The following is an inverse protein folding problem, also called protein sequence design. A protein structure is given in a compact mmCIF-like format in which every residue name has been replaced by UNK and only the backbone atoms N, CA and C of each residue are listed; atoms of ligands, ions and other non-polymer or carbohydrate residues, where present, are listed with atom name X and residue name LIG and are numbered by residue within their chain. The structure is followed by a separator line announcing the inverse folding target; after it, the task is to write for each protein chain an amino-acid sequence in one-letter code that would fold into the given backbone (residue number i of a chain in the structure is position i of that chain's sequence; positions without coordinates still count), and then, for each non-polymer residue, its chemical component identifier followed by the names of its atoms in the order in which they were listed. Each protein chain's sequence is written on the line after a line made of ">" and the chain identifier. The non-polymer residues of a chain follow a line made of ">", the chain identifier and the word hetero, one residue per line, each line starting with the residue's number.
data_IF_848965194571
#
_entry.id   IF_848965194571
#
_cell.length_a   1.000
_cell.length_b   1.000
_cell.length_c   1.000
_cell.angle_alpha   90.00
_cell.angle_beta   90.00
_cell.angle_gamma   90.00
#
_symmetry.space_group_name_H-M   'P 1'
#
loop_
_entity.id
_entity.type
_entity.pdbx_description
1 polymer ?
#
# COMPACT_ATOMS: atom_id res chain seq x y z
N UNK A 1 -15.11 -10.17 -1.17
CA UNK A 1 -13.75 -9.76 -1.33
C UNK A 1 -13.59 -9.01 -0.36
N UNK A 2 -12.04 -9.00 0.16
CA UNK A 2 -11.65 -7.86 1.18
C UNK A 2 -10.10 -6.87 0.15
N UNK A 3 -9.92 -5.81 0.85
CA UNK A 3 -9.03 -5.13 0.30
C UNK A 3 -8.00 -4.72 1.38
N UNK A 4 -6.34 -4.67 1.28
CA UNK A 4 -5.88 -4.27 2.01
C UNK A 4 -4.83 -2.74 1.38
N UNK A 5 -4.51 -1.46 1.50
CA UNK A 5 -3.84 -0.62 1.20
C UNK A 5 -3.07 -0.65 2.44
N UNK A 6 -1.56 -0.86 1.29
CA UNK A 6 -0.18 -0.25 1.85
C UNK A 6 -0.21 1.13 1.83
N UNK A 7 0.09 2.10 2.69
CA UNK A 7 1.13 3.20 2.43
C UNK A 7 1.83 3.21 3.21
N UNK A 8 2.76 4.32 2.71
CA UNK A 8 3.94 4.36 3.54
C UNK A 8 4.15 6.11 3.52
N UNK A 9 4.45 6.51 4.71
CA UNK A 9 5.06 7.96 5.01
C UNK A 9 6.88 8.55 6.39
N UNK A 10 6.79 9.09 5.94
CA UNK A 10 8.11 9.74 6.58
C UNK A 10 9.05 10.09 5.43
N UNK A 11 9.42 8.71 5.40
CA UNK A 11 10.37 8.57 4.24
C UNK A 11 10.90 7.50 2.79
N UNK A 12 11.42 7.20 2.02
CA UNK A 12 11.14 6.24 0.99
C UNK A 12 11.62 5.33 1.77
N UNK A 13 11.85 4.00 1.13
CA UNK A 13 12.89 2.59 1.00
C UNK A 13 12.36 2.22 2.50
N UNK A 14 11.35 2.48 3.19
CA UNK A 14 11.12 1.95 4.70
C UNK A 14 10.43 0.25 4.21
N UNK A 15 10.51 -0.32 3.19
CA UNK A 15 10.09 -1.76 2.97
C UNK A 15 8.71 -2.15 3.06
N UNK A 16 8.01 -1.16 2.72
CA UNK A 16 6.47 -1.49 1.99
C UNK A 16 6.13 -2.64 1.07
N UNK A 17 7.04 -2.88 0.30
CA UNK A 17 6.48 -3.92 -0.50
C UNK A 17 6.89 -4.99 -0.12
N UNK A 18 7.94 -4.80 0.93
CA UNK A 18 8.13 -6.45 1.71
C UNK A 18 7.61 -6.57 3.08
N UNK A 19 6.67 -5.45 3.76
CA UNK A 19 5.85 -5.74 4.55
C UNK A 19 4.47 -5.78 3.41
N UNK A 20 4.06 -5.85 2.94
CA UNK A 20 2.51 -6.33 1.40
C UNK A 20 3.20 -7.88 1.48
N UNK A 21 4.21 -7.91 0.69
CA UNK A 21 4.47 -9.22 0.33
C UNK A 21 4.31 -10.29 1.29
N UNK A 22 5.17 -9.70 3.00
CA UNK A 22 4.80 -10.64 4.53
C UNK A 22 3.48 -10.84 5.11
N UNK A 23 2.52 -9.95 4.18
CA UNK A 23 1.23 -10.04 5.15
C UNK A 23 0.54 -10.86 4.14
N UNK A 24 0.77 -11.01 2.73
CA UNK A 24 0.65 -11.90 1.25
C UNK A 24 0.70 -13.24 2.16
N UNK A 25 1.85 -13.59 2.36
CA UNK A 25 2.34 -15.20 3.26
C UNK A 25 1.44 -14.76 4.03
N UNK A 26 1.33 -14.40 5.39
CA UNK A 26 0.66 -14.41 6.54
C UNK A 26 -0.86 -14.78 6.38
N UNK A 27 -1.34 -14.34 5.22
CA UNK A 27 -2.53 -14.60 4.91
C UNK A 27 -2.84 -15.89 4.38
N UNK A 28 -2.14 -16.05 3.48
CA UNK A 28 -1.93 -17.34 2.89
C UNK A 28 -1.83 -18.97 3.60
N UNK A 29 -1.08 -18.62 4.69
CA UNK A 29 -0.61 -19.43 5.63
C UNK A 29 -1.81 -19.29 6.64
N UNK A 30 -2.98 -18.92 6.20
CA UNK A 30 -4.22 -19.08 7.10
C UNK A 30 -5.07 -19.33 5.70
N UNK A 31 -4.49 -20.27 4.87
CA UNK A 31 -5.70 -20.68 4.24
C UNK A 31 -6.69 -19.60 3.07
N UNK A 32 -6.12 -18.11 3.23
CA UNK A 32 -6.46 -17.37 2.14
C UNK A 32 -6.04 -16.80 1.02
N UNK A 33 -6.64 -16.95 -0.50
CA UNK A 33 -6.33 -16.64 -1.83
C UNK A 33 -5.79 -15.57 -1.80
N UNK A 34 -4.46 -15.04 -2.33
CA UNK A 34 -4.22 -13.71 -1.44
C UNK A 34 -3.41 -13.23 -3.70
N UNK A 35 -3.88 -11.76 -3.86
CA UNK A 35 -3.18 -11.28 -4.81
C UNK A 35 -2.47 -10.10 -4.52
N UNK A 36 -1.57 -9.75 -5.19
CA UNK A 36 -0.74 -8.43 -4.77
C UNK A 36 -0.76 -7.81 -5.92
N UNK A 37 -0.65 -5.77 -6.09
CA UNK A 37 -1.12 -5.64 -6.71
C UNK A 37 0.37 -3.68 -6.08
N UNK A 38 0.96 -3.43 -7.25
CA UNK A 38 1.80 -2.45 -7.07
C UNK A 38 1.44 -1.09 -7.74
N UNK A 39 0.94 0.20 -7.07
CA UNK A 39 0.60 1.46 -7.78
C UNK A 39 2.07 2.53 -7.43
N UNK A 40 1.93 2.89 -8.43
CA UNK A 40 3.30 3.59 -8.81
C UNK A 40 3.13 5.32 -9.11
N UNK A 41 3.47 6.05 -7.94
CA UNK A 41 2.79 7.63 -8.46
C UNK A 41 3.78 8.30 -9.71
N UNK A 42 4.74 7.63 -9.90
CA UNK A 42 5.79 8.44 -11.22
C UNK A 42 5.01 8.09 -12.23
N UNK A 43 5.63 9.20 -13.68
CA UNK A 43 4.77 9.66 -14.67
C UNK A 43 5.41 8.55 -15.98
N UNK A 44 6.43 7.41 -16.09
CA UNK A 44 6.72 6.54 -16.48
C UNK A 44 5.33 5.52 -16.86
N UNK A 45 5.21 5.29 -18.03
CA UNK A 45 4.41 4.15 -18.10
C UNK A 45 4.76 3.09 -18.01
N UNK A 46 6.52 2.74 -18.00
CA UNK A 46 6.87 1.37 -17.26
C UNK A 46 8.00 1.77 -16.96
N UNK A 47 8.75 0.74 -16.28
CA UNK A 47 10.42 1.30 -15.30
C UNK A 47 11.27 1.09 -16.65
N UNK A 48 11.05 0.26 -17.85
CA UNK A 48 12.10 -0.18 -18.52
C UNK A 48 13.04 1.59 -19.31
N UNK A 49 12.50 2.27 -19.47
CA UNK A 49 12.99 3.30 -19.73
C UNK A 49 13.97 4.35 -18.73
N UNK A 50 13.57 3.84 -17.14
CA UNK A 50 13.96 4.45 -15.95
C UNK A 50 15.26 4.32 -15.89
N UNK A 51 16.49 5.17 -15.04
CA UNK A 51 17.60 5.19 -14.72
C UNK A 51 17.93 3.91 -13.73
N UNK A 52 18.17 2.81 -13.74
CA UNK A 52 18.76 1.72 -12.74
C UNK A 52 19.09 2.51 -11.50
N UNK A 53 19.87 3.46 -11.54
CA UNK A 53 20.85 4.06 -10.08
C UNK A 53 19.74 4.56 -9.28
N UNK A 54 18.21 5.25 -9.66
CA UNK A 54 17.32 5.71 -9.47
C UNK A 54 16.43 5.04 -8.53
N UNK A 55 15.58 3.98 -9.68
CA UNK A 55 14.81 2.81 -9.46
C UNK A 55 15.00 1.92 -8.96
N UNK A 56 16.17 1.38 -9.39
CA UNK A 56 16.72 0.18 -9.18
C UNK A 56 16.13 -1.00 -10.54
N UNK A 57 17.02 -2.07 -10.53
CA UNK A 57 16.14 -2.87 -11.57
C UNK A 57 14.99 -3.21 -12.30
N UNK A 58 14.84 -3.31 -13.70
CA UNK A 58 13.73 -3.82 -13.49
C UNK A 58 13.20 -5.42 -13.65
N UNK A 59 11.96 -5.54 -12.94
CA UNK A 59 11.27 -6.68 -12.72
C UNK A 59 10.46 -7.30 -14.46
N UNK A 60 10.89 -8.46 -14.58
CA UNK A 60 10.11 -8.74 -15.88
C UNK A 60 9.10 -9.67 -15.64
N UNK A 61 7.86 -10.14 -15.53
CA UNK A 61 7.01 -10.69 -15.57
C UNK A 61 6.75 -11.48 -16.67
N UNK A 62 5.94 -13.28 -16.33
CA UNK A 62 5.72 -13.96 -16.83
C UNK A 62 5.12 -13.59 -18.83
N UNK A 63 4.28 -12.72 -18.30
CA UNK A 63 3.91 -12.14 -20.02
C UNK A 63 4.59 -11.08 -20.44
N UNK A 64 5.48 -10.71 -19.86
CA UNK A 64 6.62 -9.83 -20.14
C UNK A 64 6.68 -8.44 -20.10
N UNK A 65 5.56 -7.75 -18.67
CA UNK A 65 5.70 -6.92 -18.68
C UNK A 65 6.66 -6.11 -17.56
N UNK A 66 7.20 -5.22 -17.87
CA UNK A 66 8.67 -4.72 -17.26
C UNK A 66 7.93 -3.90 -16.07
N UNK A 67 8.32 -3.99 -14.87
CA UNK A 67 7.53 -3.67 -13.83
C UNK A 67 8.73 -3.10 -12.29
N UNK A 68 8.04 -2.49 -11.71
CA UNK A 68 8.83 -2.33 -10.35
C UNK A 68 9.76 -3.54 -9.74
N UNK A 69 10.94 -3.67 -9.17
CA UNK A 69 10.98 -4.77 -8.64
C UNK A 69 10.30 -5.49 -6.83
N UNK A 70 9.57 -5.19 -6.76
CA UNK A 70 8.89 -5.21 -5.68
C UNK A 70 7.64 -6.30 -6.20
N UNK A 71 7.72 -6.34 -7.13
CA UNK A 71 7.07 -7.19 -7.63
C UNK A 71 7.81 -8.80 -8.02
N UNK A 72 8.50 -9.01 -7.79
CA UNK A 72 9.63 -9.74 -7.77
C UNK A 72 9.69 -10.27 -5.94
N UNK A 73 9.98 -9.67 -5.03
CA UNK A 73 9.39 -9.66 -3.95
C UNK A 73 8.00 -10.23 -3.77
N UNK A 74 6.84 -9.80 -4.21
CA UNK A 74 5.64 -10.78 -4.16
C UNK A 74 5.70 -12.77 -4.53
N UNK A 75 6.13 -12.58 -5.64
CA UNK A 75 6.80 -13.81 -6.38
C UNK A 75 7.92 -14.58 -5.40
N UNK A 76 8.43 -13.96 -5.19
CA UNK A 76 9.30 -14.51 -4.01
C UNK A 76 8.44 -15.06 -2.59
N UNK A 77 7.63 -14.36 -2.12
CA UNK A 77 7.25 -14.47 -1.12
C UNK A 77 5.62 -14.86 -1.19
N UNK A 78 5.22 -15.27 -1.86
CA UNK A 78 3.57 -15.68 -1.71
C UNK A 78 3.46 -16.55 -3.14
N UNK A 79 1.88 -17.26 -3.72
CA UNK A 79 2.09 -18.21 -4.33
C UNK A 79 1.29 -17.38 -5.25
N UNK A 80 1.07 -15.93 -5.29
CA UNK A 80 0.18 -15.43 -6.28
C UNK A 80 0.77 -15.49 -8.09
N UNK A 81 0.52 -15.76 -8.96
CA UNK A 81 0.96 -15.41 -10.10
C UNK A 81 0.49 -14.13 -10.26
N UNK A 82 1.73 -13.04 -11.27
CA UNK A 82 1.38 -11.96 -11.41
C UNK A 82 1.32 -11.50 -12.69
N UNK A 83 1.18 -10.53 -13.29
CA UNK A 83 0.67 -9.86 -14.78
C UNK A 83 0.60 -8.48 -14.99
N UNK A 84 0.94 -8.27 -15.98
CA UNK A 84 0.63 -6.39 -15.94
C UNK A 84 -0.19 -5.92 -15.32
N UNK A 85 -1.43 -6.64 -15.44
CA UNK A 85 -2.30 -5.97 -14.08
C UNK A 85 -2.03 -5.49 -12.69
N UNK A 86 -0.68 -6.19 -12.23
CA UNK A 86 -0.07 -6.31 -10.96
C UNK A 86 0.47 -4.96 -10.66
N UNK A 87 0.86 -4.31 -11.72
CA UNK A 87 1.54 -3.01 -11.62
C UNK A 87 1.08 -1.47 -12.43
N UNK A 88 0.53 -0.72 -11.68
CA UNK A 88 0.09 0.14 -12.17
C UNK A 88 0.78 1.97 -12.19
N UNK A 89 1.26 2.04 -13.00
CA UNK A 89 1.73 3.58 -12.78
C UNK A 89 0.92 5.02 -12.88
N UNK A 90 1.26 5.95 -12.59
CA UNK A 90 0.42 7.47 -12.84
C UNK A 90 0.27 6.96 -14.22
N UNK A 91 1.47 7.03 -15.36
CA UNK A 91 1.99 7.25 -16.40
C UNK A 91 0.96 6.33 -17.14
N UNK A 92 0.49 5.09 -17.12
CA UNK A 92 -0.57 4.45 -17.15
C UNK A 92 -1.82 5.03 -16.95
N UNK A 93 -2.52 5.33 -16.12
CA UNK A 93 -4.07 5.89 -15.37
C UNK A 93 -3.84 6.91 -16.77
N UNK A 94 -2.50 8.14 -16.87
CA UNK A 94 -2.74 9.19 -17.49
C UNK A 94 -3.24 9.21 -19.25
N UNK A 95 -2.72 8.21 -19.24
CA UNK A 95 -2.29 7.56 -20.69
C UNK A 95 -3.64 7.19 -21.04
N UNK A 96 -3.94 6.27 -20.39
CA UNK A 96 -5.44 5.78 -20.83
C UNK A 96 -6.98 6.43 -20.60
N UNK A 97 -6.60 7.71 -19.70
CA UNK A 97 -7.37 8.41 -19.85
C UNK A 97 -7.60 9.69 -20.62
N UNK A 98 -6.02 10.31 -21.03
CA UNK A 98 -6.35 10.71 -22.51
C UNK A 98 -6.54 10.35 -24.10
N UNK A 99 -6.14 9.00 -24.09
CA UNK A 99 -6.44 8.09 -24.90
C UNK A 99 -8.01 7.93 -25.41
N UNK A 100 -8.59 7.50 -24.00
CA UNK A 100 -10.58 7.94 -23.82
C UNK A 100 -10.85 9.00 -24.30
N UNK A 101 -10.24 10.09 -23.99
CA UNK A 101 -10.82 11.58 -24.22
C UNK A 101 -10.77 11.39 -25.43
N UNK A 102 -9.46 11.32 -25.98
CA UNK A 102 -9.35 11.38 -27.94
C UNK A 102 -10.38 10.79 -28.89
N UNK A 103 -10.60 9.59 -28.23
CA UNK A 103 -12.00 8.70 -28.61
C UNK A 103 -12.91 9.41 -28.59
N UNK A 104 -13.08 9.99 -27.78
CA UNK A 104 -14.91 10.80 -27.56
C UNK A 104 -15.63 9.77 -26.43
N UNK A 105 -14.49 9.11 -26.04
CA UNK A 105 -15.65 7.80 -24.56
C UNK A 105 -15.96 9.23 -23.56
N UNK A 106 -15.52 10.36 -23.32
CA UNK A 106 -16.46 11.00 -22.30
C UNK A 106 -17.37 12.22 -23.11
N UNK A 107 -18.28 11.58 -24.18
CA UNK A 107 -18.76 12.47 -25.13
C UNK A 107 -19.01 13.80 -24.65
N UNK A 108 -17.99 14.64 -24.87
CA UNK A 108 -17.51 16.34 -24.97
C UNK A 108 -17.48 16.68 -23.49
N UNK A 109 -17.46 15.85 -22.21
CA UNK A 109 -17.54 16.21 -21.05
C UNK A 109 -16.13 16.86 -20.59
N UNK A 110 -15.69 17.71 -20.00
CA UNK A 110 -14.63 18.04 -19.36
C UNK A 110 -14.04 17.11 -18.43
N UNK A 111 -12.56 16.32 -19.27
CA UNK A 111 -12.13 15.29 -18.32
C UNK A 111 -11.19 16.10 -17.23
N UNK A 112 -11.02 15.58 -15.67
CA UNK A 112 -10.70 16.33 -15.04
C UNK A 112 -10.05 14.85 -13.76
N UNK A 113 -9.10 15.20 -13.05
CA UNK A 113 -8.75 14.18 -12.55
C UNK A 113 -9.34 13.36 -11.28
N UNK A 114 -10.82 14.31 -10.72
CA UNK A 114 -11.58 13.94 -10.47
C UNK A 114 -12.92 13.99 -11.33
N UNK A 115 -13.51 13.21 -12.09
CA UNK A 115 -13.70 11.60 -11.28
C UNK A 115 -12.60 11.07 -11.93
N UNK A 116 -12.22 10.89 -13.39
CA UNK A 116 -12.00 10.49 -14.52
C UNK A 116 -10.23 9.51 -14.58
N UNK A 117 -9.74 10.39 -13.50
CA UNK A 117 -8.19 9.68 -13.35
C UNK A 117 -8.87 8.57 -11.98
N UNK A 118 -9.45 8.95 -11.47
CA UNK A 118 -9.47 7.84 -9.65
C UNK A 118 -10.41 7.01 -10.53
N UNK A 119 -11.45 7.38 -10.99
CA UNK A 119 -12.48 6.31 -11.98
C UNK A 119 -11.73 4.93 -12.48
N UNK A 120 -10.43 5.74 -13.28
CA UNK A 120 -9.50 4.62 -13.77
C UNK A 120 -8.65 4.00 -12.87
N UNK A 121 -8.16 4.31 -11.44
CA UNK A 121 -7.36 3.84 -10.65
C UNK A 121 -8.77 2.44 -10.02
N UNK A 122 -9.86 3.32 -9.89
CA UNK A 122 -10.77 2.44 -9.09
C UNK A 122 -10.74 1.48 -10.26
N UNK A 123 -11.09 1.28 -11.49
CA UNK A 123 -11.23 0.46 -12.14
C UNK A 123 -9.95 -0.79 -12.21
N UNK A 124 -8.63 -0.10 -12.38
CA UNK A 124 -7.75 -1.00 -12.24
C UNK A 124 -7.78 -2.07 -10.89
N UNK A 125 -8.03 -1.51 -9.83
CA UNK A 125 -8.11 -2.26 -8.66
C UNK A 125 -9.85 -2.99 -8.91
N UNK A 126 -10.28 -3.17 -9.38
CA UNK A 126 -11.27 -3.97 -9.85
C UNK A 126 -11.06 -4.85 -10.70
N UNK A 127 -9.87 -5.12 -11.81
CA UNK A 127 -9.66 -5.91 -12.67
C UNK A 127 -8.66 -6.76 -12.16
N UNK A 128 -8.19 -6.91 -11.14
CA UNK A 128 -7.61 -7.67 -10.62
C UNK A 128 -8.28 -8.84 -9.04
N UNK A 129 -9.58 -7.99 -9.24
CA UNK A 129 -10.48 -8.54 -7.72
C UNK A 129 -11.16 -9.37 -8.25
N UNK A 130 -10.92 -10.39 -8.76
CA UNK A 130 -11.72 -11.48 -9.15
C UNK A 130 -12.14 -12.95 -7.75
N UNK A 131 -13.47 -12.71 -6.89
CA UNK A 131 -13.48 -13.28 -5.97
C UNK A 131 -13.77 -15.13 -6.45
N UNK A 132 -13.43 -15.45 -7.65
CA UNK A 132 -13.79 -16.89 -8.06
C UNK A 132 -11.88 -17.54 -7.54
N UNK A 133 -11.36 -16.41 -7.91
CA UNK A 133 -10.04 -16.56 -7.68
C UNK A 133 -8.85 -16.23 -6.15
N UNK A 134 -9.74 -15.05 -5.67
CA UNK A 134 -9.16 -14.46 -4.92
C UNK A 134 -10.03 -14.50 -3.47
N UNK A 135 -9.48 -13.75 -2.27
CA UNK A 135 -10.08 -13.62 -1.25
C UNK A 135 -9.63 -12.64 -0.38
N UNK A 136 -7.87 -11.92 -0.84
CA UNK A 136 -7.65 -10.63 -0.45
C UNK A 136 -7.22 -10.01 -1.40
N UNK A 137 -6.77 -8.59 -1.85
CA UNK A 137 -6.58 -7.96 -2.63
C UNK A 137 -5.59 -7.26 -1.49
N UNK A 138 -4.22 -7.07 -2.14
CA UNK A 138 -3.11 -6.18 -1.51
C UNK A 138 -2.33 -4.82 -2.19
N UNK A 139 -2.91 -3.80 -2.41
CA UNK A 139 -2.37 -2.98 -3.34
C UNK A 139 -1.61 -2.55 -2.54
N UNK A 140 -0.52 -2.01 -2.67
CA UNK A 140 0.89 -1.03 -2.03
C UNK A 140 1.47 -0.24 -2.75
N UNK A 141 0.91 1.26 -1.95
CA UNK A 141 1.28 2.08 -2.72
C UNK A 141 2.82 2.78 -3.02
N UNK A 142 3.26 3.42 -3.53
CA UNK A 142 3.94 3.65 -4.32
C UNK A 142 4.37 5.30 -3.76
N UNK A 143 5.92 5.49 -3.23
CA UNK A 143 5.77 6.97 -2.80
C UNK A 143 5.98 6.84 -1.29
N UNK A 144 5.44 8.37 -1.00
CA UNK A 144 5.83 8.88 0.70
C UNK A 144 4.47 9.60 0.46
N UNK A 145 3.47 9.12 1.57
CA UNK A 145 2.35 9.93 2.16
C UNK A 145 2.76 11.70 2.16
N UNK A 146 2.11 12.46 1.10
CA UNK A 146 2.39 13.77 1.46
C UNK A 146 2.84 13.99 0.08
N UNK A 147 3.63 13.17 -0.89
CA UNK A 147 3.64 13.61 -2.47
C UNK A 147 2.62 13.81 -3.11
N UNK A 148 2.80 15.40 -4.30
CA UNK A 148 1.85 15.60 -4.41
C UNK A 148 1.20 14.34 -5.48
N UNK A 149 2.28 13.86 -6.47
CA UNK A 149 2.27 12.32 -7.35
C UNK A 149 1.12 11.50 -6.82
N UNK A 150 1.02 11.34 -6.02
CA UNK A 150 0.83 9.69 -4.75
C UNK A 150 -1.09 10.39 -4.49
N UNK A 151 -1.49 11.72 -4.64
CA UNK A 151 -2.60 12.12 -4.39
C UNK A 151 -3.52 11.86 -4.87
N UNK A 152 -3.49 11.41 -6.34
CA UNK A 152 -4.42 10.95 -7.19
C UNK A 152 -5.09 9.08 -6.80
N UNK A 153 -3.76 9.08 -6.28
CA UNK A 153 -4.27 7.19 -5.22
C UNK A 153 -4.86 7.04 -4.85
N UNK A 154 -4.26 8.14 -4.00
CA UNK A 154 -4.75 8.10 -2.10
C UNK A 154 -6.11 8.65 -2.66
N UNK A 155 -6.85 9.95 -3.31
CA UNK A 155 -8.03 10.18 -3.22
C UNK A 155 -8.83 8.71 -3.86
N UNK A 156 -8.41 8.21 -4.74
CA UNK A 156 -9.03 6.99 -5.72
C UNK A 156 -9.36 6.04 -4.74
N UNK A 157 -8.41 6.17 -3.41
CA UNK A 157 -8.51 4.94 -2.50
C UNK A 157 -9.88 5.21 -1.61
N UNK A 158 -10.41 6.83 -1.07
CA UNK A 158 -10.76 7.21 -0.42
C UNK A 158 -12.28 7.06 -0.79
N UNK A 159 -12.50 6.95 -2.14
CA UNK A 159 -13.64 7.01 -3.03
C UNK A 159 -14.23 5.31 -2.98
N UNK A 160 -13.03 4.54 -3.14
CA UNK A 160 -12.93 2.63 -3.37
C UNK A 160 -13.68 2.52 -1.95
N UNK A 161 -13.05 3.55 -0.60
CA UNK A 161 -13.54 2.93 0.51
C UNK A 161 -15.08 2.42 0.60
N UNK A 162 -15.15 4.36 0.43
CA UNK A 162 -16.80 4.51 0.57
C UNK A 162 -18.14 3.32 -0.67
N UNK A 163 -17.52 2.95 -1.50
CA UNK A 163 -18.22 1.90 -2.84
C UNK A 163 -18.11 0.76 -2.34
N UNK A 164 -16.91 0.46 -1.73
CA UNK A 164 -17.16 -1.21 -1.14
C UNK A 164 -17.67 -1.43 0.01
N UNK A 165 -17.73 -0.26 1.36
CA UNK A 165 -17.75 -0.43 2.60
C UNK A 165 -16.79 -0.38 3.18
N UNK A 166 -16.38 -0.16 4.37
CA UNK A 166 -15.38 -0.01 5.39
C UNK A 166 -15.15 -1.19 5.99
N UNK A 167 -16.24 -1.91 6.04
CA UNK A 167 -16.01 -3.39 6.80
C UNK A 167 -14.99 -4.20 5.74
N UNK A 168 -15.18 -3.70 4.70
CA UNK A 168 -14.40 -4.83 3.49
C UNK A 168 -12.97 -4.58 3.50
N UNK A 169 -12.59 -3.32 3.73
CA UNK A 169 -10.92 -2.71 4.17
C UNK A 169 -9.85 -2.57 5.00
N UNK A 170 -8.59 -2.95 4.95
CA UNK A 170 -7.86 -2.60 6.11
C UNK A 170 -6.57 -1.60 5.37
N UNK A 171 -6.47 -0.06 6.20
CA UNK A 171 -5.76 0.60 5.73
C UNK A 171 -4.24 0.38 7.05
N UNK A 172 -3.31 -0.26 5.81
CA UNK A 172 -1.91 -0.10 6.36
C UNK A 172 -0.83 0.42 6.40
N UNK A 173 -0.61 1.45 7.34
CA UNK A 173 0.83 2.05 7.14
C UNK A 173 2.02 2.11 7.67
N UNK A 174 3.23 2.21 6.88
CA UNK A 174 4.12 1.70 7.22
C UNK A 174 4.97 3.24 7.49
N UNK A 175 5.63 3.06 8.36
CA UNK A 175 6.29 4.83 9.25
C UNK A 175 7.54 4.09 10.27
N UNK A 176 8.23 5.45 9.63
CA UNK A 176 9.66 5.61 10.82
C UNK A 176 9.13 5.81 11.90
N UNK A 177 9.68 5.05 13.24
CA UNK A 177 9.99 6.37 14.10
C UNK A 177 11.87 6.07 14.54
N UNK A 178 12.56 7.10 14.52
CA UNK A 178 13.60 7.86 14.41
C UNK A 178 13.85 7.14 15.70
N UNK A 179 15.57 6.87 16.14
CA UNK A 179 16.43 7.23 17.54
C UNK A 179 17.36 8.16 17.06
N UNK A 180 17.28 9.12 17.53
CA UNK A 180 18.20 10.28 17.53
C UNK A 180 19.20 10.05 18.87
N UNK A 181 20.39 9.67 18.17
CA UNK A 181 21.91 9.55 19.48
C UNK A 181 21.98 10.55 20.26
N UNK A 182 21.85 11.96 19.79
CA UNK A 182 22.24 12.90 20.45
C UNK A 182 21.40 13.11 21.50
N UNK A 183 19.75 12.93 21.10
CA UNK A 183 19.01 13.16 22.34
C UNK A 183 18.77 11.76 23.04
N UNK A 184 19.15 10.54 22.81
CA UNK A 184 19.34 9.00 23.48
C UNK A 184 17.71 8.51 23.24
N UNK A 185 17.12 8.67 22.38
CA UNK A 185 15.67 8.58 22.52
C UNK A 185 15.16 8.34 21.46
N UNK A 186 13.83 7.77 21.04
CA UNK A 186 13.05 7.81 19.79
C UNK A 186 12.20 8.55 19.85
N UNK A 187 11.53 9.04 18.51
CA UNK A 187 11.14 10.41 18.12
C UNK A 187 9.40 9.78 17.57
N UNK A 188 8.45 10.15 17.72
CA UNK A 188 6.83 9.41 17.50
C UNK A 188 6.76 10.51 16.18
N UNK A 189 6.97 12.22 16.26
CA UNK A 189 6.26 13.09 15.97
C UNK A 189 6.22 12.70 14.32
N UNK A 190 7.51 12.50 13.62
CA UNK A 190 7.57 11.99 11.83
C UNK A 190 6.69 10.80 12.09
N UNK A 191 6.11 9.81 12.91
CA UNK A 191 5.10 9.34 12.21
C UNK A 191 3.22 9.78 12.56
N UNK A 192 3.42 10.51 13.47
CA UNK A 192 2.15 11.43 13.68
C UNK A 192 1.44 12.41 12.88
N UNK A 193 3.07 12.94 12.35
CA UNK A 193 2.75 14.05 11.15
C UNK A 193 2.13 13.27 9.60
N UNK A 194 3.25 11.91 9.51
CA UNK A 194 2.71 10.95 8.61
C UNK A 194 1.09 11.03 8.40
N UNK A 195 0.79 10.30 9.83
CA UNK A 195 -0.87 10.05 10.22
C UNK A 195 -1.84 10.94 9.65
N UNK A 196 -1.31 12.25 10.26
CA UNK A 196 -1.84 13.41 10.10
C UNK A 196 -2.43 14.03 8.40
N UNK A 197 -1.38 13.93 8.00
CA UNK A 197 -1.39 13.90 6.19
C UNK A 197 -2.65 12.63 5.64
N UNK A 198 -2.66 11.65 6.11
CA UNK A 198 -3.35 10.29 5.10
C UNK A 198 -4.91 11.05 5.91
N UNK A 199 -4.66 11.28 7.11
CA UNK A 199 -6.42 12.12 7.31
C UNK A 199 -6.89 13.12 6.90
N UNK A 200 -5.52 14.37 6.37
CA UNK A 200 -6.62 15.21 5.40
C UNK A 200 -6.88 15.21 3.90
N UNK A 201 -6.21 13.86 3.56
CA UNK A 201 -6.89 12.99 2.68
C UNK A 201 -8.38 11.93 3.14
N UNK A 202 -8.69 12.17 4.16
CA UNK A 202 -9.85 11.51 4.27
C UNK A 202 -9.41 9.56 4.83
N UNK A 203 -7.89 9.17 4.73
CA UNK A 203 -7.61 7.86 5.04
C UNK A 203 -7.01 7.82 6.63
N UNK A 204 -8.17 6.63 7.00
CA UNK A 204 -7.61 6.57 8.24
C UNK A 204 -6.83 4.95 8.62
N UNK A 205 -5.68 5.11 9.10
CA UNK A 205 -4.80 3.94 8.99
C UNK A 205 -5.16 2.94 10.00
N UNK A 206 -6.13 1.45 10.18
CA UNK A 206 -5.97 0.74 11.01
C UNK A 206 -5.21 0.20 12.03
N UNK A 207 -3.86 -0.39 10.88
CA UNK A 207 -2.54 -1.08 11.12
C UNK A 207 -1.68 -0.27 10.84
N UNK A 208 -0.61 -0.02 11.96
CA UNK A 208 0.64 0.84 11.92
C UNK A 208 1.64 -0.68 12.03
N UNK A 209 2.34 0.02 10.66
CA UNK A 209 3.89 -0.72 10.98
C UNK A 209 4.91 0.31 11.06
N UNK A 210 5.25 -0.42 12.49
CA UNK A 210 6.36 1.17 12.71
C UNK A 210 7.89 0.55 12.64
N UNK A 211 8.77 1.05 11.64
CA UNK A 211 10.61 0.72 11.72
C UNK A 211 10.97 1.37 12.72
N UNK A 212 11.68 0.82 13.41
CA UNK A 212 12.53 1.58 14.56
C UNK A 212 13.67 0.82 14.66
N UNK A 213 15.15 1.40 14.99
CA UNK A 213 15.63 0.65 15.85
C UNK A 213 15.84 0.16 17.05
N UNK A 214 15.29 0.47 17.77
CA UNK A 214 15.24 -0.13 19.31
C UNK A 214 13.47 -0.58 19.22
N UNK A 215 12.89 -1.10 20.61
CA UNK A 215 11.80 -1.63 21.00
C UNK A 215 11.09 -0.47 21.22
N UNK A 216 9.72 -0.49 20.84
CA UNK A 216 9.04 0.86 21.28
C UNK A 216 8.06 0.22 22.48
N UNK A 217 8.52 1.01 23.70
CA UNK A 217 7.63 0.64 24.92
C UNK A 217 6.34 1.07 24.84
N UNK A 218 5.88 0.93 25.77
CA UNK A 218 4.04 0.87 26.02
C UNK A 218 3.58 2.67 26.31
N UNK A 219 4.38 3.62 26.63
CA UNK A 219 4.36 4.80 26.15
C UNK A 219 4.14 5.62 25.12
N UNK A 220 5.37 4.59 24.60
CA UNK A 220 5.54 5.07 23.05
C UNK A 220 4.57 4.54 21.93
N UNK A 221 4.05 3.10 22.13
CA UNK A 221 3.23 2.82 21.58
C UNK A 221 1.50 3.51 21.69
N UNK A 222 1.71 3.89 22.75
CA UNK A 222 0.07 4.42 23.34
C UNK A 222 0.00 6.03 22.51
N UNK A 223 1.27 6.91 22.43
CA UNK A 223 1.41 7.80 21.58
C UNK A 223 1.22 7.88 20.29
N UNK A 224 1.82 6.80 19.60
CA UNK A 224 1.45 6.52 18.58
C UNK A 224 -0.04 6.32 18.15
N UNK A 225 -0.52 5.86 19.09
CA UNK A 225 -1.92 5.38 19.07
C UNK A 225 -3.20 6.32 19.26
N UNK A 226 -2.26 7.17 20.45
CA UNK A 226 -3.43 8.28 20.64
C UNK A 226 -3.59 9.19 19.51
N UNK A 227 -3.08 9.39 18.52
CA UNK A 227 -3.06 10.12 17.62
C UNK A 227 -3.02 9.47 16.52
N UNK A 228 -3.36 8.03 16.11
CA UNK A 228 -4.01 7.45 14.75
C UNK A 228 -5.23 6.32 15.00
N UNK A 229 -5.73 6.37 16.68
CA UNK A 229 -6.99 5.24 16.25
C UNK A 229 -7.04 4.06 16.02
N UNK A 230 -5.18 3.22 15.52
CA UNK A 230 -5.14 2.34 15.46
C UNK A 230 -5.50 1.33 16.55
N UNK A 231 -5.75 0.05 15.94
CA UNK A 231 -6.72 -1.05 16.58
C UNK A 231 -4.94 -2.02 16.89
N UNK A 232 -4.23 -1.89 16.37
CA UNK A 232 -3.08 -2.48 16.45
C UNK A 232 -1.63 -1.82 15.72
N UNK A 233 -0.18 -2.15 16.36
CA UNK A 233 0.70 -1.26 15.89
C UNK A 233 1.83 -2.48 15.72
N UNK A 234 2.45 -2.94 14.97
CA UNK A 234 3.28 -4.04 14.88
C UNK A 234 4.40 -3.47 14.57
N UNK A 235 6.05 -4.18 15.30
CA UNK A 235 7.39 -3.70 14.95
C UNK A 235 7.99 -4.36 14.12
N UNK A 236 8.37 -4.03 12.85
CA UNK A 236 9.23 -4.42 12.09
C UNK A 236 10.67 -4.62 12.35
N UNK A 237 11.03 -5.24 13.06
CA UNK A 237 13.06 -4.96 13.28
C UNK A 237 13.46 -5.32 12.43
N UNK A 238 14.99 -5.42 12.00
CA UNK A 238 15.51 -5.94 11.74
C UNK A 238 15.03 -7.61 10.99
N UNK A 239 15.51 -8.20 9.69
CA UNK A 239 15.07 -8.67 9.49
C UNK A 239 15.52 -10.35 10.42
N UNK A 240 16.24 -9.97 11.12
CA UNK A 240 17.08 -10.77 12.62
C UNK A 240 15.74 -10.97 13.83
N UNK A 241 14.78 -10.04 13.78
CA UNK A 241 14.30 -10.03 15.02
C UNK A 241 12.66 -10.28 14.76
N UNK A 242 12.25 -10.91 13.33
CA UNK A 242 10.52 -11.29 12.94
C UNK A 242 10.08 -12.47 14.43
N UNK A 243 9.93 -11.70 15.37
CA UNK A 243 9.17 -12.21 16.49
C UNK A 243 7.91 -11.78 16.74
N UNK A 244 6.74 -12.13 16.02
CA UNK A 244 5.20 -11.89 16.07
C UNK A 244 5.27 -12.01 17.41
N UNK A 245 4.38 -10.95 18.30
CA UNK A 245 4.56 -10.99 19.34
C UNK A 245 2.74 -12.06 18.98
N UNK A 246 2.85 -13.08 20.10
CA UNK A 246 1.61 -13.22 20.33
C UNK A 246 0.03 -12.90 20.45
N UNK A 247 0.12 -11.55 20.61
CA UNK A 247 -0.83 -10.81 21.32
C UNK A 247 -1.28 -9.94 19.88
N UNK A 248 -0.19 -9.75 19.28
CA UNK A 248 -0.93 -9.46 17.75
C UNK A 248 -1.53 -9.77 16.88
N UNK A 249 -1.27 -11.09 16.86
CA UNK A 249 -2.17 -12.11 16.28
C UNK A 249 -4.02 -12.34 16.24
N UNK A 250 -4.12 -11.78 17.68
CA UNK A 250 -5.49 -11.44 17.99
C UNK A 250 -6.26 -11.24 17.53
N UNK A 251 -5.78 -9.73 17.15
CA UNK A 251 -6.75 -8.83 16.68
C UNK A 251 -6.86 -8.75 15.27
N UNK A 252 -5.89 -9.14 14.43
CA UNK A 252 -6.27 -9.76 13.26
C UNK A 252 -6.70 -10.82 12.66
N UNK A 253 -6.65 -11.83 13.87
CA UNK A 253 -7.22 -13.21 13.07
C UNK A 253 -8.89 -13.16 14.05
N UNK A 254 -8.71 -11.94 14.73
CA UNK A 254 -10.48 -11.19 15.16
C UNK A 254 -11.23 -10.37 14.00
N UNK A 255 -10.40 -9.67 13.56
CA UNK A 255 -10.92 -9.27 12.35
C UNK A 255 -11.40 -9.74 11.09
N UNK A 256 -10.40 -11.47 10.28
CA UNK A 256 -10.48 -12.35 9.63
C UNK A 256 -11.61 -12.55 10.33
N UNK A 257 -11.59 -13.18 11.48
CA UNK A 257 -12.44 -14.42 11.77
C UNK A 257 -14.15 -13.42 11.45
N UNK A 258 -14.61 -12.84 12.11
CA UNK A 258 -15.97 -11.77 12.07
C UNK A 258 -16.36 -11.25 10.74
N UNK A 259 -15.39 -11.07 9.72
CA UNK A 259 -15.87 -11.06 8.65
C UNK A 259 -15.71 -12.00 7.19
N UNK A 260 -15.40 -13.45 7.51
CA UNK A 260 -15.29 -14.63 7.25
C UNK A 260 -16.21 -15.36 7.30
#
# INVERSE_FOLDING_TARGET
>A
MKYIFVTGGVVSSLGKGLAAASLGTLLELRGLRVVLQKFDPYLNVDPGTMNPFQHGEVYVLNDGAETDLDLGHYERFTNCVLSRHNNLTSGQVYESVILKERRGDYLGNTVQVIPHVTDEIKARIREISDESKYDVVITEIGGTTGDIEGLPFLEAIRQFILEVGAQNVVNVHVTLVPYIKAAGELKTKPTQQSIAKLREIGLQPQVLICRSQLPLDSELRQKXXXXSLPRLAVRLGTLKDCHFSKQSGNSFSKWARRTW
#
